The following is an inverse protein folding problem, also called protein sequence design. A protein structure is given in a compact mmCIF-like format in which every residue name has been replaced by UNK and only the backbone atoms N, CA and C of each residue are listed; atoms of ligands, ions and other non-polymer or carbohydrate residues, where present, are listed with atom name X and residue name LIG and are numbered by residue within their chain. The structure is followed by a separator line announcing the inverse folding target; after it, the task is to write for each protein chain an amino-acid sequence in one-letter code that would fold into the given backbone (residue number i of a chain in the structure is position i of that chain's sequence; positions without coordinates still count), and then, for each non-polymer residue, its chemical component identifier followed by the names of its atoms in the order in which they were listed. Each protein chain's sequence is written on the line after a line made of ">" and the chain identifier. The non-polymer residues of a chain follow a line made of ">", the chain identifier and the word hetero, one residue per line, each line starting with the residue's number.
data_IF_339484811521
#
_entry.id   IF_339484811521
#
_cell.length_a   1.000
_cell.length_b   1.000
_cell.length_c   1.000
_cell.angle_alpha   90.00
_cell.angle_beta   90.00
_cell.angle_gamma   90.00
#
_symmetry.space_group_name_H-M   'P 1'
#
loop_
_entity.id
_entity.type
_entity.pdbx_description
1 polymer ?
#
# COMPACT_ATOMS: atom_id res chain seq x y z
N UNK A 1 -36.32 21.57 -9.48
CA UNK A 1 -34.81 20.64 -9.54
C UNK A 1 -35.21 19.37 -8.50
N UNK A 2 -35.86 18.56 -7.96
CA UNK A 2 -36.19 17.84 -6.52
C UNK A 2 -34.50 16.98 -6.44
N UNK A 3 -33.73 17.08 -5.62
CA UNK A 3 -32.47 16.19 -5.07
C UNK A 3 -33.21 15.09 -5.11
N UNK A 4 -33.20 13.60 -5.46
CA UNK A 4 -34.11 12.35 -5.32
C UNK A 4 -32.90 12.24 -3.93
N UNK A 5 -33.57 12.28 -3.01
CA UNK A 5 -32.73 11.11 -2.10
C UNK A 5 -32.41 9.79 -1.89
N UNK A 6 -31.35 9.31 -2.19
CA UNK A 6 -30.92 8.15 -1.72
C UNK A 6 -31.46 7.36 -0.60
N UNK A 7 -31.64 6.42 -0.87
CA UNK A 7 -32.76 5.10 0.04
C UNK A 7 -31.55 5.08 1.59
N UNK A 8 -31.52 5.51 2.37
CA UNK A 8 -30.59 5.31 3.34
C UNK A 8 -30.80 3.82 3.74
N UNK A 9 -29.98 2.98 3.07
CA UNK A 9 -30.46 1.16 3.54
C UNK A 9 -29.06 1.20 4.45
N UNK A 10 -29.20 0.76 5.97
CA UNK A 10 -29.00 0.06 6.58
C UNK A 10 -27.54 -0.10 6.98
N UNK A 11 -26.33 1.24 7.01
CA UNK A 11 -25.55 0.72 7.94
C UNK A 11 -25.30 0.77 8.93
N UNK A 12 -24.92 -0.36 9.98
CA UNK A 12 -24.76 -0.45 11.35
C UNK A 12 -24.38 0.65 11.21
N UNK A 13 -23.88 1.19 12.36
CA UNK A 13 -22.66 2.41 12.69
C UNK A 13 -21.56 1.57 12.74
N UNK A 14 -20.30 2.27 12.44
CA UNK A 14 -19.09 1.38 12.69
C UNK A 14 -19.10 0.99 14.35
N UNK A 15 -17.99 0.03 14.56
CA UNK A 15 -17.98 -0.36 16.16
C UNK A 15 -16.99 0.79 16.19
N UNK A 16 -16.47 1.19 14.99
CA UNK A 16 -15.07 2.69 15.92
C UNK A 16 -15.83 3.52 14.96
N UNK A 17 -15.87 5.21 15.41
CA UNK A 17 -15.61 6.31 14.62
C UNK A 17 -14.77 6.51 13.28
N UNK A 18 -14.92 6.58 12.02
CA UNK A 18 -14.08 7.06 10.85
C UNK A 18 -13.65 8.09 11.01
N UNK A 19 -12.64 8.86 11.21
CA UNK A 19 -11.84 10.18 11.40
C UNK A 19 -12.70 10.90 10.62
N UNK A 20 -13.37 11.92 10.75
CA UNK A 20 -14.28 12.92 10.38
C UNK A 20 -13.21 14.00 9.49
N UNK A 21 -12.81 14.47 8.63
CA UNK A 21 -12.02 15.95 8.83
C UNK A 21 -12.75 17.15 8.77
N UNK A 22 -12.08 18.10 9.56
CA UNK A 22 -12.91 19.17 9.36
C UNK A 22 -13.74 19.62 8.08
N UNK A 23 -14.48 20.28 8.10
CA UNK A 23 -15.49 21.18 6.74
C UNK A 23 -14.54 21.55 6.03
N UNK A 24 -13.77 22.44 6.47
CA UNK A 24 -12.74 23.52 5.85
C UNK A 24 -11.45 22.64 4.97
N UNK A 25 -11.14 21.55 5.69
CA UNK A 25 -10.14 20.72 5.14
C UNK A 25 -10.35 19.99 3.88
N UNK A 26 -11.86 19.42 3.53
CA UNK A 26 -12.42 18.82 2.82
C UNK A 26 -13.01 19.72 1.64
N UNK A 27 -13.35 21.08 1.91
CA UNK A 27 -13.39 21.82 1.21
C UNK A 27 -12.06 22.35 0.50
N UNK A 28 -11.13 23.03 1.03
CA UNK A 28 -9.63 22.46 0.14
C UNK A 28 -8.79 21.61 -0.44
N UNK A 29 -8.98 19.96 0.16
CA UNK A 29 -8.84 19.25 -0.79
C UNK A 29 -10.01 19.04 -1.91
N UNK A 30 -11.08 19.20 -2.25
CA UNK A 30 -12.08 18.92 -2.77
C UNK A 30 -11.58 20.30 -4.36
N UNK A 31 -11.82 21.54 -3.43
CA UNK A 31 -10.87 22.55 -4.67
C UNK A 31 -9.37 21.89 -5.26
N UNK A 32 -8.55 21.63 -4.87
CA UNK A 32 -6.95 21.47 -5.32
C UNK A 32 -7.43 20.01 -6.24
N UNK A 33 -8.31 19.07 -5.43
CA UNK A 33 -8.55 17.71 -6.61
C UNK A 33 -9.45 18.04 -7.98
N UNK A 34 -9.98 18.80 -8.04
CA UNK A 34 -10.76 19.27 -9.04
C UNK A 34 -9.76 20.17 -10.16
N UNK A 35 -8.69 20.84 -9.56
CA UNK A 35 -7.64 21.58 -10.32
C UNK A 35 -6.47 21.43 -10.79
N UNK A 36 -6.68 20.03 -9.92
CA UNK A 36 -5.72 18.64 -10.65
C UNK A 36 -5.64 17.78 -11.30
N UNK A 37 -4.84 17.19 -12.15
CA UNK A 37 -5.20 16.25 -13.06
C UNK A 37 -5.00 14.86 -11.83
N UNK A 38 -5.69 15.05 -10.39
CA UNK A 38 -6.14 13.67 -9.41
C UNK A 38 -7.16 13.31 -9.54
N UNK A 39 -8.38 14.04 -10.19
CA UNK A 39 -10.16 13.72 -9.90
C UNK A 39 -9.80 12.28 -10.48
N UNK A 40 -9.16 12.36 -11.65
CA UNK A 40 -9.19 10.53 -12.01
C UNK A 40 -8.66 9.39 -11.10
N UNK A 41 -8.07 9.63 -9.68
CA UNK A 41 -7.92 8.66 -8.69
C UNK A 41 -9.35 8.52 -8.05
N UNK A 42 -10.05 9.25 -8.17
CA UNK A 42 -11.69 8.96 -7.24
C UNK A 42 -12.56 8.73 -8.40
N UNK A 43 -12.47 8.69 -9.62
CA UNK A 43 -13.34 7.93 -11.00
C UNK A 43 -13.07 6.66 -10.51
N UNK A 44 -11.22 6.67 -10.56
CA UNK A 44 -10.48 5.40 -10.67
C UNK A 44 -11.21 3.74 -9.18
N UNK A 45 -11.38 4.69 -8.27
CA UNK A 45 -11.93 4.50 -6.90
C UNK A 45 -13.17 3.99 -7.21
N UNK A 46 -13.84 5.01 -7.33
CA UNK A 46 -15.33 4.38 -7.83
C UNK A 46 -15.95 3.19 -8.67
N UNK A 47 -15.17 3.51 -9.80
CA UNK A 47 -14.90 2.39 -10.91
C UNK A 47 -14.78 1.01 -10.20
N UNK A 48 -13.48 0.63 -9.31
CA UNK A 48 -13.12 -0.16 -8.56
C UNK A 48 -14.51 -0.48 -7.88
N UNK A 49 -15.26 0.01 -6.69
CA UNK A 49 -15.90 -0.22 -5.93
C UNK A 49 -17.24 -0.55 -6.31
N UNK A 50 -18.05 0.37 -7.65
CA UNK A 50 -18.58 -0.48 -8.65
C UNK A 50 -18.30 -1.51 -9.55
N UNK A 51 -17.46 -2.30 -9.67
CA UNK A 51 -16.91 -3.53 -10.19
C UNK A 51 -17.49 -4.56 -8.76
N UNK A 52 -17.04 -3.99 -7.62
CA UNK A 52 -17.36 -4.86 -6.43
C UNK A 52 -18.79 -4.85 -6.16
N UNK A 53 -19.45 -3.95 -6.44
CA UNK A 53 -20.61 -4.10 -5.76
C UNK A 53 -21.38 -4.87 -7.18
N UNK A 54 -20.96 -5.06 -8.36
CA UNK A 54 -21.49 -6.21 -9.48
C UNK A 54 -21.17 -7.30 -9.32
N UNK A 55 -20.03 -7.48 -8.88
CA UNK A 55 -19.70 -8.95 -8.58
C UNK A 55 -20.47 -9.43 -7.30
N UNK A 56 -20.73 -8.78 -6.06
CA UNK A 56 -21.45 -8.90 -4.90
C UNK A 56 -22.69 -8.94 -5.51
N UNK A 57 -23.76 -8.61 -6.76
CA UNK A 57 -24.83 -8.46 -6.80
C UNK A 57 -25.16 -9.97 -7.59
N UNK A 58 -23.83 -10.35 -8.60
CA UNK A 58 -24.02 -11.70 -9.69
C UNK A 58 -23.43 -12.87 -8.73
N UNK A 59 -23.07 -12.72 -6.93
CA UNK A 59 -22.56 -13.73 -6.40
C UNK A 59 -24.01 -14.52 -6.21
N UNK A 60 -24.48 -15.56 -6.88
CA UNK A 60 -25.39 -16.68 -6.05
C UNK A 60 -25.62 -16.80 -4.79
N UNK A 61 -24.51 -17.23 -4.20
CA UNK A 61 -24.20 -17.55 -2.75
C UNK A 61 -24.07 -16.68 -1.96
N UNK A 62 -24.16 -15.38 -2.35
CA UNK A 62 -24.02 -14.24 -1.49
C UNK A 62 -22.20 -14.04 -0.88
N UNK A 63 -21.70 -14.94 -0.82
CA UNK A 63 -19.90 -15.08 -0.62
C UNK A 63 -19.59 -14.13 -1.36
N UNK A 64 -18.60 -13.60 -0.07
CA UNK A 64 -17.75 -12.45 -0.89
C UNK A 64 -16.58 -12.65 -1.53
N UNK A 65 -16.38 -11.67 -2.64
CA UNK A 65 -15.70 -11.85 -3.64
C UNK A 65 -13.92 -12.23 -2.91
N UNK A 66 -13.50 -12.97 -3.50
CA UNK A 66 -11.63 -13.46 -2.92
C UNK A 66 -10.90 -12.42 -3.57
N UNK A 67 -10.14 -12.15 -3.06
CA UNK A 67 -9.08 -11.32 -2.96
C UNK A 67 -8.67 -11.01 -4.68
N UNK A 68 -8.74 -12.28 -5.27
CA UNK A 68 -8.02 -12.42 -6.67
C UNK A 68 -8.80 -11.37 -7.52
N UNK A 69 -10.07 -10.85 -7.44
CA UNK A 69 -11.03 -9.57 -7.95
C UNK A 69 -10.36 -8.41 -8.19
N UNK A 70 -9.37 -8.27 -7.05
CA UNK A 70 -8.52 -6.98 -7.42
C UNK A 70 -7.20 -6.98 -8.15
N UNK A 71 -7.33 -8.30 -9.10
CA UNK A 71 -5.85 -8.64 -9.82
C UNK A 71 -5.75 -7.95 -11.10
N UNK A 72 -7.16 -7.31 -11.83
CA UNK A 72 -6.61 -6.92 -12.34
C UNK A 72 -6.55 -5.08 -12.11
N UNK A 73 -6.99 -4.78 -11.40
CA UNK A 73 -6.87 -3.46 -11.24
C UNK A 73 -5.21 -2.49 -10.12
N UNK A 74 -4.37 -3.80 -10.57
CA UNK A 74 -2.69 -3.64 -10.58
C UNK A 74 -2.21 -2.41 -11.32
N UNK A 75 -2.68 -2.27 -12.40
CA UNK A 75 -2.21 -1.14 -13.11
C UNK A 75 -2.40 0.20 -12.47
N UNK A 76 -3.94 0.12 -12.13
CA UNK A 76 -4.37 1.92 -11.56
C UNK A 76 -3.58 1.35 -10.28
N UNK A 77 -3.73 0.54 -9.02
CA UNK A 77 -2.88 0.67 -7.89
C UNK A 77 -1.25 1.39 -8.36
N UNK A 78 -1.20 0.35 -9.08
CA UNK A 78 0.36 1.27 -8.90
C UNK A 78 0.51 2.86 -9.55
N UNK A 79 -0.21 3.23 -10.22
CA UNK A 79 -0.60 4.66 -10.97
C UNK A 79 -0.81 5.90 -9.78
N UNK A 80 -1.98 5.33 -9.07
CA UNK A 80 -2.65 5.81 -8.22
C UNK A 80 -1.26 5.94 -6.59
N UNK A 81 -0.81 5.21 -6.21
CA UNK A 81 0.60 4.63 -5.73
C UNK A 81 1.45 5.95 -6.44
N UNK A 82 2.06 5.77 -7.60
CA UNK A 82 3.03 7.06 -8.14
C UNK A 82 2.57 8.52 -8.11
N UNK A 83 1.39 8.99 -8.07
CA UNK A 83 0.86 9.87 -8.20
C UNK A 83 1.00 10.73 -7.07
N UNK A 84 1.02 12.43 -7.11
CA UNK A 84 1.66 12.45 -5.79
C UNK A 84 1.21 12.94 -4.60
N UNK A 85 -0.35 13.06 -5.39
CA UNK A 85 -1.46 13.68 -4.64
C UNK A 85 -2.19 12.54 -3.84
N UNK A 86 -2.36 12.81 -2.00
CA UNK A 86 -2.56 12.02 -1.14
C UNK A 86 -4.07 12.69 -1.11
N UNK A 87 -4.65 13.59 -1.36
CA UNK A 87 -6.02 14.40 -1.25
C UNK A 87 -7.29 13.72 -1.61
N UNK A 88 -7.46 12.93 -2.72
CA UNK A 88 -8.15 12.09 -3.48
C UNK A 88 -8.47 10.86 -2.36
N UNK A 89 -7.14 10.48 -2.16
CA UNK A 89 -7.47 9.49 -1.14
C UNK A 89 -8.33 9.73 0.42
N UNK A 90 -7.82 10.75 0.81
CA UNK A 90 -8.67 11.27 1.79
C UNK A 90 -10.10 11.21 1.83
N UNK A 91 -10.45 12.29 0.53
CA UNK A 91 -11.76 12.39 0.18
C UNK A 91 -12.30 11.37 -0.15
N UNK A 92 -11.56 10.07 -0.51
CA UNK A 92 -12.25 8.38 -0.50
C UNK A 92 -12.70 8.01 0.66
N UNK A 93 -12.05 8.44 1.43
CA UNK A 93 -11.95 7.32 2.70
C UNK A 93 -12.92 8.20 3.29
N UNK A 94 -13.33 9.10 3.41
CA UNK A 94 -14.71 9.94 3.80
C UNK A 94 -15.96 9.40 3.15
N UNK A 95 -15.92 8.91 2.27
CA UNK A 95 -17.71 8.41 1.59
C UNK A 95 -17.59 7.04 1.33
N UNK A 96 -16.52 6.41 1.21
CA UNK A 96 -16.19 4.96 0.32
C UNK A 96 -17.00 4.08 1.08
N UNK A 97 -17.59 3.07 0.81
CA UNK A 97 -17.82 1.92 1.65
C UNK A 97 -16.92 1.39 2.77
N UNK A 98 -17.66 0.39 4.04
CA UNK A 98 -16.70 0.34 5.28
C UNK A 98 -15.25 -0.79 4.57
N UNK A 99 -15.98 -1.53 3.60
CA UNK A 99 -14.99 -3.08 3.27
C UNK A 99 -13.80 -2.03 2.30
N UNK A 100 -14.14 -1.04 1.63
CA UNK A 100 -12.94 0.03 0.67
C UNK A 100 -12.04 0.22 1.46
N UNK A 101 -12.29 0.87 3.15
CA UNK A 101 -11.45 0.97 3.95
C UNK A 101 -10.20 0.67 3.84
N UNK A 102 -10.01 -0.60 3.61
CA UNK A 102 -8.69 -0.88 4.17
C UNK A 102 -7.72 -1.11 2.78
N UNK A 103 -8.25 -1.13 1.74
CA UNK A 103 -7.75 -1.15 0.11
C UNK A 103 -7.52 0.83 -0.02
N UNK A 104 -8.26 1.74 0.78
CA UNK A 104 -7.97 3.28 0.71
C UNK A 104 -6.32 3.70 1.39
N UNK A 105 -6.63 2.84 2.83
CA UNK A 105 -5.76 3.30 3.48
C UNK A 105 -4.46 2.44 3.35
N UNK A 106 -4.27 1.04 2.58
CA UNK A 106 -3.21 0.75 2.05
C UNK A 106 -3.03 1.84 1.12
N UNK A 107 -3.54 1.72 0.52
CA UNK A 107 -3.05 3.16 -1.45
C UNK A 107 -2.62 4.01 -0.02
N UNK A 108 -2.70 4.83 1.02
CA UNK A 108 -2.37 5.94 1.65
C UNK A 108 -1.52 5.28 2.24
N UNK A 109 -1.41 4.52 3.16
CA UNK A 109 -0.01 3.39 3.76
C UNK A 109 1.16 4.09 2.24
N UNK A 110 0.85 3.46 1.17
CA UNK A 110 2.01 3.40 0.58
C UNK A 110 2.76 4.89 0.26
N UNK A 111 2.04 5.72 0.61
CA UNK A 111 2.38 7.47 0.68
C UNK A 111 3.24 7.98 1.65
N UNK A 112 3.20 7.03 2.66
CA UNK A 112 3.32 7.53 3.74
C UNK A 112 5.15 7.22 3.95
N UNK A 113 5.49 8.51 4.52
CA UNK A 113 7.05 8.31 4.78
C UNK A 113 7.57 8.68 6.46
N UNK A 114 8.68 8.93 7.30
CA UNK A 114 9.02 9.61 8.26
C UNK A 114 8.33 10.74 8.59
N UNK A 115 8.29 11.60 7.95
CA UNK A 115 8.07 12.57 8.07
C UNK A 115 6.55 13.54 8.05
N UNK A 116 5.86 12.58 7.35
CA UNK A 116 4.41 12.80 7.61
C UNK A 116 3.60 11.12 6.68
N UNK A 117 2.74 10.91 7.98
CA UNK A 117 1.86 9.69 8.29
C UNK A 117 0.24 9.99 7.51
N UNK A 118 0.33 11.87 7.22
CA UNK A 118 -1.17 11.54 6.37
C UNK A 118 -2.03 10.60 7.09
N UNK A 119 -2.54 11.03 8.30
CA UNK A 119 -3.20 10.87 8.77
C UNK A 119 -3.61 9.70 9.70
N UNK A 120 -2.96 8.53 9.32
CA UNK A 120 -3.25 7.59 9.62
C UNK A 120 -3.45 7.00 10.80
N UNK A 121 -2.63 8.27 11.85
CA UNK A 121 -2.60 7.60 13.38
C UNK A 121 -4.47 7.77 13.69
N UNK A 122 -5.13 8.42 13.19
CA UNK A 122 -6.33 9.03 13.46
C UNK A 122 -7.31 7.38 13.52
N UNK A 123 -6.55 6.33 12.96
CA UNK A 123 -7.25 4.76 12.57
C UNK A 123 -6.86 4.14 13.74
N UNK A 124 -5.71 4.34 14.63
CA UNK A 124 -5.35 3.75 15.30
C UNK A 124 -6.69 2.54 16.02
N UNK A 125 -7.42 3.05 16.11
CA UNK A 125 -9.01 3.06 16.88
C UNK A 125 -9.74 2.18 16.37
N UNK A 126 -9.43 1.64 15.35
CA UNK A 126 -10.02 0.87 14.12
C UNK A 126 -10.14 -0.70 14.48
N UNK A 127 -11.33 -0.96 14.69
CA UNK A 127 -11.43 -2.46 15.06
C UNK A 127 -11.36 -3.46 13.99
N UNK A 128 -10.74 -3.20 12.69
CA UNK A 128 -10.93 -4.41 11.56
C UNK A 128 -9.23 -4.56 11.71
N UNK A 129 -9.10 -6.36 11.94
CA UNK A 129 -7.86 -6.61 11.87
C UNK A 129 -7.08 -6.54 10.62
N UNK A 130 -7.36 -5.99 9.41
CA UNK A 130 -6.98 -5.99 8.43
C UNK A 130 -6.08 -4.16 8.23
N UNK A 131 -7.04 -3.50 8.67
CA UNK A 131 -6.66 -2.23 8.95
C UNK A 131 -5.60 -2.22 9.93
N UNK A 132 -5.47 -2.67 11.20
CA UNK A 132 -4.80 -2.94 12.27
C UNK A 132 -3.24 -3.37 11.55
N UNK A 133 -3.47 -4.62 11.11
CA UNK A 133 -2.27 -4.76 9.85
C UNK A 133 -1.32 -4.06 9.50
N UNK A 134 -2.27 -3.35 8.65
CA UNK A 134 -1.99 -1.98 7.15
C UNK A 134 -1.16 -0.99 8.18
N UNK A 135 -1.66 -0.51 9.16
CA UNK A 135 -1.61 0.47 10.25
C UNK A 135 0.27 0.13 10.93
N UNK A 136 0.20 -0.96 11.12
CA UNK A 136 1.35 -1.56 12.22
C UNK A 136 2.56 -1.52 11.14
N UNK A 137 2.11 -2.40 9.71
CA UNK A 137 3.40 -2.21 8.97
C UNK A 137 3.91 -1.24 8.59
N UNK A 138 2.76 0.02 8.06
CA UNK A 138 3.16 1.06 8.12
C UNK A 138 4.10 2.52 9.28
N UNK A 139 4.02 2.05 10.08
CA UNK A 139 4.40 2.84 11.36
C UNK A 139 5.67 2.31 11.41
N UNK A 140 5.58 0.86 11.10
CA UNK A 140 7.05 0.12 11.09
C UNK A 140 8.15 0.97 10.43
N UNK A 141 7.41 0.78 9.26
CA UNK A 141 8.26 1.16 8.15
C UNK A 141 8.46 2.74 7.88
N UNK A 142 7.71 3.46 8.57
CA UNK A 142 8.06 4.85 8.79
C UNK A 142 8.57 5.22 10.28
N UNK A 143 9.31 4.29 11.09
CA UNK A 143 10.39 4.77 11.92
C UNK A 143 8.74 5.29 12.90
N UNK A 144 7.67 5.33 12.91
CA UNK A 144 6.50 6.12 13.74
C UNK A 144 6.63 5.16 14.77
N UNK A 145 7.37 5.17 15.85
CA UNK A 145 7.32 4.43 17.24
C UNK A 145 6.61 4.67 18.11
N UNK A 146 6.38 5.93 18.50
CA UNK A 146 5.20 6.38 19.42
C UNK A 146 3.60 6.18 19.08
N UNK A 147 3.54 5.88 17.44
CA UNK A 147 2.36 5.32 17.04
C UNK A 147 2.25 3.75 16.99
N UNK A 148 2.99 3.14 16.58
CA UNK A 148 3.70 2.17 16.74
C UNK A 148 3.07 1.37 18.19
N UNK A 149 3.65 2.17 19.20
CA UNK A 149 3.56 1.81 20.68
C UNK A 149 2.15 2.15 21.29
N UNK A 150 1.20 2.97 20.56
CA UNK A 150 -0.53 3.26 20.90
C UNK A 150 -0.98 2.32 20.56
N UNK A 151 -1.19 1.78 19.23
CA UNK A 151 -1.30 0.59 18.45
C UNK A 151 -1.44 -0.90 19.42
N UNK A 152 -0.22 -0.83 19.68
CA UNK A 152 0.37 -1.97 20.61
C UNK A 152 -0.01 -2.11 21.92
N UNK A 153 -0.35 -1.13 22.68
CA UNK A 153 -0.77 -0.80 24.02
C UNK A 153 -2.69 -1.51 23.92
N UNK A 154 -3.05 -1.00 22.17
CA UNK A 154 -4.34 -1.09 22.42
C UNK A 154 -5.04 -2.64 22.37
N UNK A 155 -3.91 -3.36 21.18
CA UNK A 155 -4.49 -5.38 21.12
C UNK A 155 -3.79 -5.65 21.70
N UNK A 156 -2.98 -5.11 22.65
CA UNK A 156 -2.19 -6.17 23.33
C UNK A 156 -1.10 -6.72 22.55
N UNK A 157 -0.27 -7.96 23.05
CA UNK A 157 0.50 -8.71 21.88
C UNK A 157 -0.27 -9.70 20.89
N UNK A 158 -0.54 -9.62 19.85
CA UNK A 158 -1.56 -10.32 19.25
C UNK A 158 -0.93 -10.95 18.49
N UNK A 159 -0.85 -12.30 18.01
CA UNK A 159 -0.02 -13.05 17.84
C UNK A 159 0.57 -12.84 16.13
N UNK A 160 -0.16 -12.57 15.63
CA UNK A 160 0.18 -11.65 13.97
C UNK A 160 1.53 -10.53 14.27
N UNK A 161 0.83 -9.18 14.71
CA UNK A 161 1.97 -8.48 15.18
C UNK A 161 2.76 -8.93 15.56
N UNK A 162 2.88 -9.52 16.67
CA UNK A 162 4.13 -10.28 17.88
C UNK A 162 4.86 -10.98 16.65
N UNK A 163 4.70 -11.71 15.92
CA UNK A 163 5.23 -12.65 14.96
C UNK A 163 5.74 -11.97 13.85
N UNK A 164 5.29 -10.76 13.71
CA UNK A 164 5.74 -9.90 12.15
C UNK A 164 6.93 -9.31 12.91
N UNK A 165 6.94 -8.97 14.13
CA UNK A 165 7.83 -8.01 14.69
C UNK A 165 8.89 -8.91 14.98
N UNK A 166 8.92 -10.04 15.37
CA UNK A 166 9.61 -10.96 15.52
C UNK A 166 10.57 -11.51 13.95
N UNK A 167 10.03 -11.28 13.03
CA UNK A 167 10.47 -11.52 12.02
C UNK A 167 10.77 -9.97 11.44
N UNK A 168 10.47 -9.25 11.78
CA UNK A 168 11.11 -7.53 10.85
C UNK A 168 12.24 -7.22 11.60
N UNK A 169 12.34 -7.85 12.99
CA UNK A 169 13.98 -7.44 14.15
C UNK A 169 14.78 -8.30 13.67
N UNK A 170 14.38 -9.40 12.66
CA UNK A 170 15.47 -10.66 12.78
C UNK A 170 15.58 -10.20 10.60
N UNK A 171 16.45 -9.29 9.88
CA UNK A 171 16.79 -9.45 9.32
C UNK A 171 17.91 -10.75 9.07
N UNK A 172 18.14 -11.64 8.94
CA UNK A 172 19.09 -12.77 9.28
C UNK A 172 20.56 -12.14 8.24
N UNK A 173 21.45 -12.41 8.69
CA UNK A 173 22.68 -12.25 8.22
C UNK A 173 23.14 -11.96 7.46
N UNK A 174 23.46 -10.99 6.50
CA UNK A 174 23.62 -11.58 5.09
C UNK A 174 24.71 -12.57 4.69
N UNK A 175 25.15 -13.57 5.64
CA UNK A 175 25.92 -14.67 5.74
C UNK A 175 24.50 -15.76 5.73
N UNK A 176 23.67 -15.81 6.30
CA UNK A 176 22.57 -16.76 6.92
C UNK A 176 21.37 -16.59 5.14
N UNK A 177 21.49 -15.34 4.27
CA UNK A 177 20.80 -15.35 3.65
C UNK A 177 20.97 -15.74 2.47
N UNK A 178 22.84 -15.69 2.37
CA UNK A 178 23.29 -16.42 1.58
C UNK A 178 23.66 -17.77 1.36
N UNK A 179 23.75 -18.63 2.69
CA UNK A 179 23.78 -19.40 2.87
C UNK A 179 22.17 -20.21 2.42
N UNK A 180 21.38 -19.58 2.82
CA UNK A 180 20.00 -20.18 2.10
C UNK A 180 19.68 -20.12 1.23
N UNK A 181 19.76 -18.92 -0.20
CA UNK A 181 20.25 -18.83 -1.19
C UNK A 181 20.92 -20.03 -1.65
N UNK A 182 21.91 -20.21 -1.42
CA UNK A 182 23.04 -21.46 -2.06
C UNK A 182 22.71 -22.77 -1.73
N UNK A 183 21.27 -23.04 -0.52
CA UNK A 183 20.68 -24.47 -0.43
C UNK A 183 20.00 -24.50 -1.53
N UNK A 184 18.97 -23.46 -1.78
CA UNK A 184 18.02 -23.25 -2.45
C UNK A 184 18.33 -23.73 -4.04
N UNK A 185 19.14 -22.83 -4.64
CA UNK A 185 20.22 -23.52 -5.88
C UNK A 185 20.78 -24.54 -5.64
N UNK A 186 21.15 -25.27 -4.66
CA UNK A 186 21.96 -26.25 -4.90
C UNK A 186 20.66 -27.79 -4.50
N UNK A 187 20.03 -27.39 -4.32
CA UNK A 187 18.50 -28.23 -4.33
C UNK A 187 17.78 -28.11 -5.17
N UNK A 188 18.13 -27.72 -6.86
CA UNK A 188 17.41 -27.84 -7.71
C UNK A 188 18.34 -28.82 -8.31
N UNK A 189 17.60 -29.96 -8.89
CA UNK A 189 18.43 -30.52 -9.82
C UNK A 189 18.65 -30.24 -11.34
N UNK A 190 20.05 -29.64 -11.47
CA UNK A 190 19.79 -29.81 -12.71
C UNK A 190 19.16 -30.74 -14.22
N UNK A 191 17.72 -30.28 -14.19
CA UNK A 191 17.08 -31.14 -15.18
C UNK A 191 16.32 -29.77 -16.20
N UNK A 192 16.97 -29.77 -16.82
CA UNK A 192 16.32 -28.79 -18.06
C UNK A 192 15.10 -28.46 -17.72
N UNK A 193 15.06 -27.15 -17.88
CA UNK A 193 14.30 -26.71 -18.71
C UNK A 193 14.29 -25.17 -19.81
N UNK A 194 14.21 -25.54 -21.19
CA UNK A 194 14.57 -24.28 -21.75
C UNK A 194 14.45 -23.18 -21.71
N UNK A 195 15.41 -21.96 -21.25
CA UNK A 195 15.01 -20.50 -20.24
C UNK A 195 13.70 -20.46 -21.36
N UNK A 196 12.51 -20.59 -19.97
CA UNK A 196 11.39 -19.35 -20.80
C UNK A 196 11.98 -17.87 -20.63
N UNK A 197 12.03 -17.10 -21.77
CA UNK A 197 12.48 -15.93 -21.83
C UNK A 197 11.61 -15.25 -20.67
N UNK A 198 12.21 -14.91 -19.81
CA UNK A 198 11.31 -14.42 -18.53
C UNK A 198 11.02 -12.91 -18.70
N UNK A 199 9.54 -12.27 -19.24
CA UNK A 199 9.11 -11.07 -19.62
C UNK A 199 9.52 -9.91 -18.85
N UNK A 200 10.77 -9.70 -17.91
CA UNK A 200 11.27 -9.14 -16.81
C UNK A 200 12.79 -8.44 -17.23
N UNK A 201 13.45 -8.63 -18.49
CA UNK A 201 14.34 -7.91 -19.33
C UNK A 201 14.09 -6.81 -19.41
N UNK A 202 13.36 -6.06 -19.79
CA UNK A 202 12.57 -4.54 -19.86
C UNK A 202 13.33 -3.64 -19.19
N UNK A 203 13.21 -3.31 -17.79
CA UNK A 203 13.87 -2.39 -17.09
C UNK A 203 13.80 -2.23 -16.08
N UNK A 204 15.62 -3.38 -15.71
CA UNK A 204 16.19 -2.86 -14.33
C UNK A 204 17.43 -2.83 -14.75
N UNK A 205 18.42 -2.41 -13.86
CA UNK A 205 20.18 -2.09 -14.23
C UNK A 205 21.17 -3.35 -13.32
N UNK A 206 20.48 -3.78 -12.00
CA UNK A 206 21.46 -4.40 -11.82
C UNK A 206 21.32 -5.94 -10.78
N UNK A 207 20.50 -6.64 -12.24
CA UNK A 207 20.97 -8.14 -12.10
C UNK A 207 21.59 -9.05 -12.40
N UNK A 208 22.95 -8.59 -13.37
CA UNK A 208 24.18 -9.10 -13.85
C UNK A 208 25.51 -8.32 -13.35
N UNK A 209 26.31 -8.85 -13.17
CA UNK A 209 27.78 -8.90 -12.68
C UNK A 209 27.86 -7.11 -13.45
N UNK A 210 28.24 -6.40 -12.37
CA UNK A 210 28.59 -4.97 -12.91
C UNK A 210 29.45 -4.71 -13.67
N UNK A 211 28.73 -4.07 -14.66
CA UNK A 211 29.61 -4.09 -16.17
C UNK A 211 31.13 -4.17 -16.28
N UNK A 212 31.84 -5.02 -16.52
CA UNK A 212 33.45 -4.75 -16.36
C UNK A 212 34.43 -3.86 -16.80
N UNK A 213 33.14 -2.99 -17.74
CA UNK A 213 33.78 -1.37 -18.22
C UNK A 213 33.74 -0.50 -17.39
N UNK A 214 35.41 0.37 -17.31
CA UNK A 214 35.77 1.16 -16.51
C UNK A 214 35.19 2.14 -16.31
N UNK A 215 33.71 2.79 -18.01
CA UNK A 215 33.36 3.95 -17.91
C UNK A 215 31.81 3.66 -17.16
N UNK A 216 31.49 2.41 -16.74
CA UNK A 216 30.00 2.10 -16.05
C UNK A 216 30.64 2.11 -15.16
N UNK A 217 31.71 1.86 -14.25
CA UNK A 217 31.89 1.93 -12.91
C UNK A 217 32.47 3.82 -12.32
N UNK A 218 32.66 4.23 -13.64
CA UNK A 218 33.08 5.77 -13.43
C UNK A 218 31.42 6.58 -13.37
N UNK A 219 30.28 5.97 -14.01
CA UNK A 219 29.19 6.63 -14.60
C UNK A 219 28.53 6.49 -12.67
N UNK A 220 28.84 5.09 -11.90
CA UNK A 220 28.22 5.02 -10.78
C UNK A 220 28.57 5.60 -9.80
N UNK A 221 29.96 5.40 -9.66
CA UNK A 221 30.50 6.65 -8.26
C UNK A 221 30.24 7.65 -8.65
N UNK A 222 30.05 8.34 -9.96
CA UNK A 222 29.50 10.07 -9.89
C UNK A 222 28.40 10.23 -9.56
N UNK A 223 27.91 8.98 -9.65
CA UNK A 223 26.29 9.08 -9.58
C UNK A 223 25.84 9.14 -7.66
N UNK A 224 26.51 7.84 -7.14
CA UNK A 224 27.27 8.16 -5.93
C UNK A 224 27.37 9.31 -5.09
N UNK A 225 28.46 9.52 -5.48
CA UNK A 225 29.02 10.97 -5.11
C UNK A 225 28.38 12.53 -5.21
N UNK A 226 27.28 12.58 -6.38
CA UNK A 226 26.32 13.41 -6.42
C UNK A 226 25.27 13.24 -5.53
N UNK A 227 24.67 12.03 -4.90
CA UNK A 227 23.72 11.66 -4.05
C UNK A 227 24.40 12.14 -2.81
N UNK A 228 26.14 11.83 -2.53
CA UNK A 228 26.47 12.57 -0.98
C UNK A 228 26.87 13.44 -1.16
N UNK A 229 27.16 14.34 -2.03
CA UNK A 229 27.59 15.60 -1.89
C UNK A 229 25.85 16.62 -1.58
N UNK A 230 25.07 16.27 -2.40
CA UNK A 230 24.12 16.81 -2.36
C UNK A 230 22.88 15.81 -1.70
N UNK A 231 23.38 16.47 -0.41
CA UNK A 231 22.37 15.58 0.69
C UNK A 231 20.70 15.74 0.45
N UNK A 232 20.33 14.74 -0.47
CA UNK A 232 18.77 14.60 -0.66
C UNK A 232 18.48 13.25 0.48
#
# INVERSE_FOLDING_TARGET
>A
MEISELPDTFAEPLPWARPQAPPDQLRRWSRYVRHSHTAWVLDALDEIESQRLLLLATSPTGERPTLSWLVPFRPVFRAIRDCETYCALHLYLQRCAEEMVPLALWLLSRKANRFDLYGLPGYIDASDPHVQRILARTFLRCEAWRQFDRLWARQGPTDEIGRFLALAGRRAPFSQRMANWNRHVAQQPAAIAAPPSPLWFRDWPWSLAPPKSAAAIRRALRRIHWLVRWRV
#
